data_IF_990249577153
#
_entry.id   IF_990249577153
#
_cell.length_a   1.000
_cell.length_b   1.000
_cell.length_c   1.000
_cell.angle_alpha   90.00
_cell.angle_beta   90.00
_cell.angle_gamma   90.00
#
_symmetry.space_group_name_H-M   'P 1'
#
loop_
_entity.id
_entity.type
_entity.pdbx_description
1 polymer ?
#
# COMPACT_ATOMS: atom_id res chain seq x y z
N UNK A 1 32.31 22.74 2.78
CA UNK A 1 31.90 21.57 3.15
C UNK A 1 30.46 21.54 3.06
N UNK A 2 30.30 19.96 2.19
CA UNK A 2 28.86 19.57 2.57
C UNK A 2 28.50 18.21 3.07
N UNK A 3 27.35 17.97 3.35
CA UNK A 3 26.23 16.69 3.89
C UNK A 3 25.44 16.59 2.57
N UNK A 4 25.74 14.99 2.65
CA UNK A 4 24.30 14.64 2.30
C UNK A 4 23.87 13.34 3.05
N UNK A 5 22.84 13.45 3.34
CA UNK A 5 21.68 12.61 4.35
C UNK A 5 21.09 11.57 3.80
N UNK A 6 21.77 10.31 3.47
CA UNK A 6 21.32 9.30 2.35
C UNK A 6 20.73 8.15 3.53
N UNK A 7 19.81 8.89 4.63
CA UNK A 7 19.32 7.90 5.59
C UNK A 7 17.97 6.98 4.92
N UNK A 8 17.53 6.78 3.56
CA UNK A 8 16.44 6.46 3.53
C UNK A 8 14.94 7.05 3.73
N UNK A 9 14.00 6.13 3.36
CA UNK A 9 12.71 6.40 3.31
C UNK A 9 11.52 6.24 4.92
N UNK A 10 11.02 6.65 5.19
CA UNK A 10 9.81 6.18 6.10
C UNK A 10 8.43 5.73 4.89
N UNK A 11 7.85 4.91 5.49
CA UNK A 11 6.35 4.86 5.11
C UNK A 11 5.40 5.61 5.99
N UNK A 12 4.83 6.51 5.18
CA UNK A 12 4.19 7.50 5.62
C UNK A 12 2.15 7.83 4.95
N UNK A 13 1.46 7.21 4.92
CA UNK A 13 0.25 8.07 4.86
C UNK A 13 -0.08 9.07 4.07
N UNK A 14 0.13 9.85 5.17
CA UNK A 14 0.06 11.17 5.50
C UNK A 14 1.12 12.05 4.37
N UNK A 15 1.85 11.42 3.83
CA UNK A 15 2.41 11.49 2.76
C UNK A 15 2.04 11.51 1.37
N UNK A 16 0.50 11.07 0.87
CA UNK A 16 0.21 10.57 -0.19
C UNK A 16 -0.82 11.47 -0.19
N UNK A 17 -0.99 12.88 -0.86
CA UNK A 17 -1.73 14.29 -0.74
C UNK A 17 -2.88 14.40 -1.74
N UNK A 18 -3.21 13.09 -2.43
CA UNK A 18 -3.96 12.61 -3.38
C UNK A 18 -5.32 12.12 -2.58
N UNK A 19 -5.00 11.19 -1.30
CA UNK A 19 -5.61 10.68 -0.71
C UNK A 19 -6.05 11.74 0.68
N UNK A 20 -7.58 12.38 0.20
CA UNK A 20 -8.34 13.35 1.12
C UNK A 20 -8.01 12.90 2.40
N UNK A 21 -8.03 13.83 3.86
CA UNK A 21 -8.22 13.45 4.74
C UNK A 21 -9.06 12.28 5.28
N UNK A 22 -10.57 12.82 4.95
CA UNK A 22 -11.56 11.47 4.96
C UNK A 22 -11.43 9.79 4.77
N UNK A 23 -10.33 10.14 3.52
CA UNK A 23 -9.88 8.79 3.25
C UNK A 23 -9.05 8.33 3.84
N UNK A 24 -8.02 9.06 4.33
CA UNK A 24 -7.29 8.48 4.93
C UNK A 24 -7.74 8.47 6.37
N UNK A 25 -8.91 9.25 6.77
CA UNK A 25 -8.96 8.90 8.90
C UNK A 25 -10.04 7.53 8.10
N UNK A 26 -10.31 6.71 7.21
CA UNK A 26 -10.98 5.70 7.33
C UNK A 26 -10.23 4.27 7.05
N UNK A 27 -8.73 4.98 6.70
CA UNK A 27 -8.22 3.59 6.34
C UNK A 27 -7.62 3.03 7.93
N UNK A 28 -7.87 1.45 8.32
CA UNK A 28 -7.45 0.78 9.11
C UNK A 28 -5.52 0.60 8.78
N UNK A 29 -4.36 0.91 9.99
CA UNK A 29 -3.48 0.82 9.81
C UNK A 29 -2.79 -0.27 10.80
N UNK A 30 -1.45 -0.67 10.27
CA UNK A 30 -1.06 -2.02 10.80
C UNK A 30 -0.42 -1.53 11.75
N UNK A 31 -0.61 -1.71 12.97
CA UNK A 31 -0.36 -1.56 14.47
C UNK A 31 1.44 -1.51 14.04
N UNK A 32 1.74 0.06 15.32
CA UNK A 32 3.03 0.35 15.16
C UNK A 32 3.54 0.77 13.97
N UNK A 33 3.16 1.49 12.46
CA UNK A 33 3.33 1.68 11.63
C UNK A 33 2.28 2.80 11.19
N UNK A 34 2.69 3.90 9.68
CA UNK A 34 1.99 4.77 9.14
C UNK A 34 1.38 3.38 7.54
N UNK A 35 1.57 2.88 7.93
CA UNK A 35 0.51 1.83 6.72
C UNK A 35 -0.68 1.56 6.40
N UNK A 36 -1.20 1.14 5.37
CA UNK A 36 -2.71 0.31 5.68
C UNK A 36 -2.50 -1.05 5.88
N UNK A 37 -3.68 -1.26 6.39
CA UNK A 37 -3.50 -2.91 6.91
C UNK A 37 -4.68 -3.13 5.96
N UNK A 38 -3.93 -4.29 4.66
CA UNK A 38 -4.39 -4.80 3.62
C UNK A 38 -5.35 -6.57 3.85
N UNK A 39 -5.66 -6.34 3.11
CA UNK A 39 -6.31 -7.93 2.54
C UNK A 39 -5.12 -8.83 2.24
N UNK A 40 -5.37 -10.36 1.33
CA UNK A 40 -4.40 -11.58 0.96
C UNK A 40 -4.73 -11.08 -0.64
N UNK A 41 -5.55 -9.32 -1.31
CA UNK A 41 -5.75 -9.25 -2.23
C UNK A 41 -5.18 -7.75 -2.38
N UNK A 42 -4.36 -6.81 -1.23
CA UNK A 42 -3.98 -5.94 -1.25
C UNK A 42 -5.08 -5.14 -1.33
N UNK A 43 -6.27 -5.04 -0.99
CA UNK A 43 -7.35 -4.37 -0.81
C UNK A 43 -7.19 -3.95 0.98
N UNK A 44 -7.26 -2.46 0.74
CA UNK A 44 -7.44 -1.88 2.37
C UNK A 44 -8.63 -1.96 2.43
N UNK A 45 -8.72 -1.16 3.78
CA UNK A 45 -10.12 -1.61 4.57
C UNK A 45 -11.24 -0.23 4.16
N UNK A 46 -10.89 0.51 3.05
CA UNK A 46 -11.37 1.15 2.11
C UNK A 46 -11.86 0.58 0.40
N UNK A 47 -13.20 0.21 1.01
CA UNK A 47 -13.59 -1.07 -0.40
C UNK A 47 -13.61 -0.24 -1.61
N UNK A 48 -12.44 -1.29 -2.49
CA UNK A 48 -12.52 -0.46 -3.92
C UNK A 48 -10.60 -0.01 -4.03
N UNK A 49 -9.96 0.49 -2.78
CA UNK A 49 -9.14 1.06 -2.88
C UNK A 49 -7.90 0.12 -2.04
N UNK A 50 -6.81 -0.27 -3.71
CA UNK A 50 -5.81 -1.16 -3.15
C UNK A 50 -4.52 -0.45 -3.18
N UNK A 51 -3.38 -1.12 -2.33
CA UNK A 51 -2.13 -0.44 -2.34
C UNK A 51 -1.20 -1.46 -2.76
N UNK A 52 -0.35 -1.14 -3.67
CA UNK A 52 1.04 -1.87 -3.84
C UNK A 52 2.33 -1.04 -3.88
N UNK A 53 3.08 -1.92 -3.70
CA UNK A 53 4.47 -1.73 -3.50
C UNK A 53 4.87 -0.93 -1.79
N UNK A 54 5.51 -0.10 -1.60
CA UNK A 54 6.84 -0.04 -0.43
C UNK A 54 5.49 0.64 1.06
N UNK A 55 4.11 0.59 0.39
CA UNK A 55 3.24 0.69 1.69
C UNK A 55 2.34 -0.34 1.82
N UNK A 56 2.85 -1.46 1.31
CA UNK A 56 2.09 -3.05 1.38
C UNK A 56 3.17 -3.88 2.39
N UNK A 57 4.75 -3.19 2.24
CA UNK A 57 5.98 -3.76 2.86
C UNK A 57 5.67 -4.26 4.28
N UNK A 58 4.43 -3.71 5.06
CA UNK A 58 4.40 -3.62 6.63
C UNK A 58 3.71 -4.94 6.43
N UNK A 59 2.84 -5.49 5.87
CA UNK A 59 1.86 -6.65 5.70
C UNK A 59 2.48 -7.77 4.81
N UNK A 60 3.47 -7.78 3.71
CA UNK A 60 3.84 -8.68 2.22
C UNK A 60 5.31 -9.01 2.42
N UNK A 61 5.99 -7.79 3.71
CA UNK A 61 7.68 -8.15 3.49
C UNK A 61 8.12 -7.24 2.63
N UNK A 62 9.75 -7.16 2.86
CA UNK A 62 10.53 -6.07 2.33
C UNK A 62 10.50 -5.93 0.50
N UNK A 63 9.94 -7.33 0.06
CA UNK A 63 10.37 -7.09 -1.64
C UNK A 63 9.41 -6.27 -1.71
N UNK A 64 8.19 -5.77 -0.98
CA UNK A 64 7.47 -5.12 -1.92
C UNK A 64 8.18 -2.98 -1.84
N UNK A 65 9.18 -3.52 -1.56
CA UNK A 65 9.92 -2.31 -1.88
C UNK A 65 10.83 -1.94 -2.73
N UNK A 66 10.64 -3.14 -3.44
CA UNK A 66 11.68 -3.61 -4.69
C UNK A 66 10.72 -3.65 -5.79
N UNK A 67 11.31 -3.16 -7.37
CA UNK A 67 10.76 -3.87 -8.23
C UNK A 67 10.22 -5.19 -8.85
N UNK A 68 11.03 -5.77 -8.05
CA UNK A 68 10.60 -7.76 -7.95
C UNK A 68 9.01 -7.96 -7.51
N UNK A 69 8.46 -7.25 -6.46
CA UNK A 69 7.76 -7.01 -5.64
C UNK A 69 6.48 -6.46 -6.78
N UNK A 70 6.37 -6.17 -7.58
CA UNK A 70 5.53 -5.19 -8.67
C UNK A 70 3.96 -6.41 -9.20
N UNK A 71 4.97 -7.45 -9.37
CA UNK A 71 4.30 -8.50 -9.99
C UNK A 71 3.44 -9.09 -9.32
N UNK A 72 4.20 -9.56 -8.30
CA UNK A 72 3.28 -10.10 -6.87
C UNK A 72 1.98 -9.65 -7.06
N UNK A 73 2.10 -8.44 -6.66
CA UNK A 73 1.31 -7.71 -5.95
C UNK A 73 0.28 -7.09 -6.78
N UNK A 74 0.43 -6.63 -8.52
CA UNK A 74 -0.48 -6.47 -9.59
C UNK A 74 -1.16 -8.03 -9.78
N UNK A 75 -0.52 -9.08 -9.89
CA UNK A 75 -1.44 -10.37 -10.46
C UNK A 75 -2.73 -10.11 -9.49
N UNK A 76 -2.29 -10.04 -7.77
CA UNK A 76 -3.22 -10.33 -6.81
C UNK A 76 -4.65 -9.32 -7.06
N UNK A 77 -4.23 -8.08 -7.56
CA UNK A 77 -5.10 -7.08 -7.07
C UNK A 77 -5.89 -7.16 -8.84
N UNK A 78 -5.43 -7.36 -9.61
CA UNK A 78 -6.18 -7.45 -10.91
C UNK A 78 -6.73 -8.59 -11.04
N UNK A 79 -6.58 -10.03 -10.32
CA UNK A 79 -7.56 -11.42 -10.33
C UNK A 79 -8.77 -11.07 -9.31
N UNK A 80 -8.41 -10.19 -8.23
CA UNK A 80 -9.36 -9.74 -6.87
C UNK A 80 -10.66 -8.81 -7.90
N UNK A 81 -10.08 -7.94 -8.64
CA UNK A 81 -11.11 -6.66 -9.50
C UNK A 81 -11.47 -7.44 -10.82
N UNK A 82 -10.68 -8.55 -11.34
CA UNK A 82 -11.90 -9.38 -12.33
C UNK A 82 -13.02 -9.93 -11.42
N UNK A 83 -12.58 -11.03 -10.42
CA UNK A 83 -13.80 -11.16 -9.65
C UNK A 83 -15.17 -10.44 -9.31
N UNK A 84 -14.37 -8.70 -9.07
CA UNK A 84 -15.61 -8.44 -8.87
C UNK A 84 -16.61 -7.79 -9.62
N UNK A 85 -16.07 -7.52 -11.21
CA UNK A 85 -16.10 -6.97 -12.16
C UNK A 85 -17.45 -7.94 -13.00
N UNK A 86 -16.78 -9.62 -12.42
CA UNK A 86 -17.73 -10.55 -13.26
C UNK A 86 -19.17 -10.86 -12.34
N UNK A 87 -18.92 -10.22 -10.92
CA UNK A 87 -20.23 -10.57 -9.86
C UNK A 87 -20.98 -9.32 -10.11
N UNK A 88 -20.16 -7.98 -10.41
CA UNK A 88 -21.55 -6.75 -11.03
C UNK A 88 -22.28 -7.13 -12.04
#
# INVERSE_FOLDING_TARGET
DHVLAATGYRLDLDAVPFLTPGVRGALRLVRGSKAPHLSGSFESSVPGLYFAGSLSAPMFGPMMRFVAGAEFAATRIARDLARRTTAA
#
